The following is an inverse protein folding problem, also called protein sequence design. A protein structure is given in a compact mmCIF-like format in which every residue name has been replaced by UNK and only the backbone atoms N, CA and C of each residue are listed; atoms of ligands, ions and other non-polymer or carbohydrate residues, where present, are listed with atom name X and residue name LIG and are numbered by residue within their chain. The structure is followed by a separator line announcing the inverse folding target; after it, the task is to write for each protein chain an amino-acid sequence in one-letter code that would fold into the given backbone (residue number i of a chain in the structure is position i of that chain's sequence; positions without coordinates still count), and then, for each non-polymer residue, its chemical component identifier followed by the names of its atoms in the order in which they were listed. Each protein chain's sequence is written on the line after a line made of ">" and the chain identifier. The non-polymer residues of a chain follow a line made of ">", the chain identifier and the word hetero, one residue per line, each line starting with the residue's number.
data_IF_728861564963
#
_entry.id   IF_728861564963
#
_cell.length_a   1.000
_cell.length_b   1.000
_cell.length_c   1.000
_cell.angle_alpha   90.00
_cell.angle_beta   90.00
_cell.angle_gamma   90.00
#
_symmetry.space_group_name_H-M   'P 1'
#
loop_
_entity.id
_entity.type
_entity.pdbx_description
1 polymer ?
#
# COMPACT_ATOMS: atom_id res chain seq x y z
N UNK A 1 -4.68 -4.71 -0.99
CA UNK A 1 -3.71 -3.11 -1.48
C UNK A 1 -5.06 -2.60 -2.13
N UNK A 2 -5.85 -1.62 -0.99
CA UNK A 2 -6.67 -0.49 -2.32
C UNK A 2 -5.64 1.04 -2.72
N UNK A 3 -6.04 1.25 -3.93
CA UNK A 3 -5.43 2.40 -4.39
C UNK A 3 -6.41 3.13 -5.01
N UNK A 4 -6.21 4.60 -4.41
CA UNK A 4 -7.16 5.71 -5.23
C UNK A 4 -6.19 6.68 -5.80
N UNK A 5 -7.33 7.72 -6.87
CA UNK A 5 -6.44 8.39 -6.77
C UNK A 5 -7.01 10.25 -6.97
N UNK A 6 -6.18 10.97 -6.33
CA UNK A 6 -6.84 12.62 -6.18
C UNK A 6 -7.58 13.04 -6.95
N UNK A 7 -7.24 12.75 -8.18
CA UNK A 7 -8.62 13.78 -9.17
C UNK A 7 -9.25 13.07 -9.59
N UNK A 8 -9.00 11.77 -9.88
CA UNK A 8 -9.89 10.67 -10.72
C UNK A 8 -10.56 10.24 -9.60
N UNK A 9 -11.73 10.09 -9.30
CA UNK A 9 -12.29 10.05 -7.94
C UNK A 9 -13.23 8.65 -7.75
N UNK A 10 -13.41 8.50 -8.99
CA UNK A 10 -14.32 6.80 -9.56
C UNK A 10 -12.54 6.08 -9.58
N UNK A 11 -11.57 6.51 -9.78
CA UNK A 11 -10.90 4.93 -9.58
C UNK A 11 -10.61 4.50 -8.33
N UNK A 12 -10.33 3.08 -8.77
CA UNK A 12 -10.35 2.30 -7.47
C UNK A 12 -9.52 1.24 -8.12
N UNK A 13 -8.57 0.90 -7.61
CA UNK A 13 -7.84 -0.36 -7.77
C UNK A 13 -7.17 -1.32 -6.41
N UNK A 14 -7.75 -2.57 -6.99
CA UNK A 14 -7.95 -3.67 -5.35
C UNK A 14 -6.58 -5.10 -5.57
N UNK A 15 -5.32 -5.36 -5.59
CA UNK A 15 -4.77 -5.66 -5.99
C UNK A 15 -4.10 -6.68 -4.66
N UNK A 16 -3.72 -7.70 -4.67
CA UNK A 16 -2.52 -8.54 -3.29
C UNK A 16 -1.21 -8.29 -4.15
N UNK A 17 -0.29 -7.97 -3.36
CA UNK A 17 1.06 -6.75 -3.37
C UNK A 17 2.30 -7.92 -2.69
N UNK A 18 2.79 -7.64 -3.10
CA UNK A 18 4.30 -8.83 -2.61
C UNK A 18 5.35 -7.62 -2.05
N UNK A 19 6.10 -7.49 -0.56
CA UNK A 19 6.83 -6.87 -0.82
C UNK A 19 8.01 -6.42 -1.58
N UNK A 20 8.68 -5.52 -1.71
CA UNK A 20 9.85 -5.39 -2.57
C UNK A 20 9.86 -5.98 -3.90
N UNK A 21 8.25 -5.97 -4.71
CA UNK A 21 8.03 -6.21 -6.13
C UNK A 21 7.13 -5.10 -6.68
N UNK A 22 7.73 -4.68 -7.60
CA UNK A 22 6.92 -3.65 -8.34
C UNK A 22 5.57 -3.98 -9.18
N UNK A 23 4.29 -3.38 -8.71
CA UNK A 23 3.18 -3.63 -9.68
C UNK A 23 2.70 -2.56 -10.27
N UNK A 24 2.14 -2.70 -11.53
CA UNK A 24 1.46 -1.38 -12.21
C UNK A 24 0.14 -0.89 -11.54
N UNK A 25 -0.40 0.15 -11.48
CA UNK A 25 -1.45 0.76 -11.10
C UNK A 25 -2.28 0.91 -12.25
N UNK A 26 -3.68 -0.01 -12.64
CA UNK A 26 -4.40 -0.19 -13.47
C UNK A 26 -3.84 0.13 -14.87
N UNK A 27 -4.54 0.49 -15.39
CA UNK A 27 -3.75 1.29 -16.83
C UNK A 27 -3.05 2.65 -17.45
N UNK A 28 -2.39 2.97 -15.96
CA UNK A 28 -1.75 4.21 -16.19
C UNK A 28 -0.05 3.97 -16.35
N UNK A 29 1.08 4.79 -16.32
CA UNK A 29 2.04 4.98 -16.73
C UNK A 29 2.48 4.74 -14.63
N UNK A 30 2.17 4.65 -13.83
CA UNK A 30 2.47 4.85 -12.67
C UNK A 30 2.53 2.91 -12.28
N UNK A 31 3.87 2.92 -11.48
CA UNK A 31 4.15 1.87 -10.39
C UNK A 31 4.20 1.91 -9.52
N UNK A 32 3.94 0.79 -8.49
CA UNK A 32 4.64 1.21 -7.13
C UNK A 32 5.09 0.00 -6.31
N UNK A 33 5.77 0.27 -5.66
CA UNK A 33 6.92 -1.10 -4.58
C UNK A 33 6.24 -0.87 -3.16
N UNK A 34 6.15 -1.71 -2.41
CA UNK A 34 6.39 -1.74 -0.85
C UNK A 34 7.62 -1.73 -0.71
N UNK A 35 8.42 -0.75 -0.03
CA UNK A 35 9.99 -0.86 0.63
C UNK A 35 10.48 -1.36 1.65
N UNK A 36 9.56 -0.92 2.85
CA UNK A 36 9.80 -1.36 4.36
C UNK A 36 8.37 -1.31 4.88
N UNK A 37 8.21 -2.16 6.09
CA UNK A 37 6.81 -1.90 6.89
C UNK A 37 7.40 -2.18 8.14
N UNK A 38 6.48 -1.33 9.26
CA UNK A 38 6.95 -1.26 10.63
C UNK A 38 5.15 -1.61 10.98
N UNK A 39 5.60 -2.16 11.72
CA UNK A 39 4.62 -2.98 12.68
C UNK A 39 3.66 -2.18 14.02
N UNK A 40 4.54 -1.11 14.58
CA UNK A 40 4.05 -0.53 15.40
C UNK A 40 4.80 1.15 14.57
N UNK A 41 4.07 1.22 13.78
CA UNK A 41 4.55 2.90 13.38
C UNK A 41 4.10 4.19 14.32
N UNK A 42 5.79 4.56 14.65
CA UNK A 42 5.50 6.22 15.11
C UNK A 42 6.56 6.90 14.41
N UNK A 43 5.75 8.48 15.21
CA UNK A 43 7.11 9.05 14.47
C UNK A 43 7.10 10.09 15.83
N UNK A 44 8.77 10.10 15.82
CA UNK A 44 9.16 10.94 17.27
C UNK A 44 9.13 12.79 16.62
N UNK A 45 9.42 13.07 17.68
CA UNK A 45 9.53 14.71 18.03
C UNK A 45 10.71 15.40 16.83
N UNK A 46 11.30 14.50 16.57
CA UNK A 46 12.56 15.03 15.17
C UNK A 46 11.73 14.58 13.96
N UNK A 47 10.82 13.72 13.55
CA UNK A 47 10.28 13.19 12.77
C UNK A 47 10.85 11.88 12.18
N UNK A 48 11.53 10.95 12.97
CA UNK A 48 12.26 9.81 12.65
C UNK A 48 11.07 8.58 12.61
N UNK A 49 10.94 7.86 12.06
CA UNK A 49 10.10 6.90 11.91
C UNK A 49 10.84 5.58 12.72
N UNK A 50 9.94 4.92 13.52
CA UNK A 50 10.43 3.89 14.05
C UNK A 50 9.25 2.87 14.61
N UNK A 51 9.68 1.68 14.61
CA UNK A 51 8.76 0.68 15.05
C UNK A 51 8.89 0.45 16.70
N UNK A 52 8.04 0.85 17.52
CA UNK A 52 7.87 0.73 18.73
C UNK A 52 7.55 -0.41 19.65
N UNK A 53 7.36 -1.55 19.12
CA UNK A 53 7.41 -2.95 19.23
C UNK A 53 7.18 -3.66 18.27
N UNK A 54 7.17 -5.15 17.89
CA UNK A 54 6.91 -6.04 16.98
C UNK A 54 5.69 -7.20 16.95
N UNK A 55 4.72 -5.78 17.68
CA UNK A 55 3.41 -6.29 17.48
C UNK A 55 2.85 -5.41 16.40
N UNK A 56 1.65 -6.07 15.25
CA UNK A 56 0.97 -5.18 14.18
C UNK A 56 0.53 -4.50 15.14
N UNK A 57 0.50 -3.08 16.24
CA UNK A 57 -0.97 -2.31 16.73
C UNK A 57 -0.80 -1.16 15.43
N UNK A 58 0.29 -0.79 14.90
CA UNK A 58 -0.55 0.33 14.26
C UNK A 58 0.44 -0.07 13.13
N UNK A 59 -0.08 -0.80 12.26
CA UNK A 59 0.72 -1.29 11.04
C UNK A 59 1.27 -0.42 10.08
N UNK A 60 2.18 0.40 9.57
CA UNK A 60 2.07 1.14 8.10
C UNK A 60 3.52 0.72 7.11
N UNK A 61 3.09 0.77 6.01
CA UNK A 61 4.30 0.30 4.90
C UNK A 61 4.56 1.48 4.10
N UNK A 62 5.47 1.50 3.93
CA UNK A 62 6.23 2.36 3.01
C UNK A 62 6.42 1.97 1.86
N UNK A 63 5.51 2.96 0.85
CA UNK A 63 5.42 2.82 -0.70
C UNK A 63 6.34 3.84 -1.74
N UNK A 64 7.15 3.20 -2.11
CA UNK A 64 7.68 4.24 -3.49
C UNK A 64 6.74 3.65 -4.67
N UNK A 65 6.56 5.37 -5.38
CA UNK A 65 5.47 5.20 -6.37
C UNK A 65 6.77 5.88 -7.58
N UNK A 66 6.59 5.08 -8.90
CA UNK A 66 7.44 5.53 -10.03
C UNK A 66 6.46 5.53 -11.35
N UNK A 67 6.82 6.83 -11.86
CA UNK A 67 6.74 6.85 -13.62
C UNK A 67 7.18 6.40 -14.41
N UNK A 68 6.84 5.12 -15.10
CA UNK A 68 8.67 5.34 -15.92
C UNK A 68 9.51 4.59 -15.32
N UNK A 69 10.52 4.93 -15.20
CA UNK A 69 11.63 4.34 -14.66
C UNK A 69 12.05 5.23 -13.16
N UNK A 70 11.14 6.64 -12.78
CA UNK A 70 11.78 8.03 -12.39
C UNK A 70 10.79 7.72 -10.96
N UNK A 71 11.80 7.67 -9.64
CA UNK A 71 10.89 7.76 -8.30
C UNK A 71 10.25 9.21 -8.21
N UNK A 72 8.54 9.41 -8.36
CA UNK A 72 7.89 9.91 -7.96
C UNK A 72 7.51 10.61 -7.05
N UNK A 73 7.50 9.53 -6.13
CA UNK A 73 6.91 9.82 -4.54
C UNK A 73 7.53 8.45 -3.46
N UNK A 74 7.27 9.45 -2.22
CA UNK A 74 7.46 8.20 -1.29
C UNK A 74 6.38 8.57 -0.31
N UNK A 75 5.29 7.89 -0.36
CA UNK A 75 4.22 7.57 1.07
C UNK A 75 3.91 6.83 1.67
N UNK A 76 2.39 6.61 2.78
CA UNK A 76 2.67 5.69 3.10
C UNK A 76 1.42 4.52 3.25
N UNK A 77 1.33 3.80 3.42
CA UNK A 77 -0.11 2.88 3.57
C UNK A 77 -0.55 2.61 4.58
N UNK A 78 -1.37 2.82 5.23
CA UNK A 78 -2.06 2.36 6.79
C UNK A 78 -2.82 1.01 6.70
N UNK A 79 -2.69 0.12 7.64
CA UNK A 79 -4.17 -1.00 8.04
C UNK A 79 -5.08 0.30 8.66
N UNK A 80 -6.26 -0.30 8.48
CA UNK A 80 -7.27 -0.16 9.51
C UNK A 80 -7.81 1.32 9.27
N UNK A 81 -7.36 2.55 8.87
CA UNK A 81 -7.48 3.65 8.36
C UNK A 81 -8.27 3.94 7.18
N UNK A 82 -9.80 4.92 6.91
CA UNK A 82 -10.73 4.20 5.71
C UNK A 82 -10.59 5.96 5.41
N UNK A 83 -9.24 7.08 5.51
CA UNK A 83 -8.97 8.16 5.05
C UNK A 83 -7.95 7.62 3.62
N UNK A 84 -8.29 7.94 3.17
CA UNK A 84 -6.83 8.50 1.86
C UNK A 84 -5.76 9.18 2.24
N UNK A 85 -4.59 8.53 2.60
CA UNK A 85 -3.35 9.59 3.01
C UNK A 85 -2.79 9.84 1.73
N UNK A 86 -2.90 10.95 1.02
CA UNK A 86 -2.42 12.29 0.23
C UNK A 86 -1.38 12.58 0.56
N UNK A 87 -0.13 12.80 0.57
CA UNK A 87 1.18 13.57 0.35
C UNK A 87 0.50 15.08 -0.27
N UNK A 88 1.49 16.26 -0.18
CA UNK A 88 1.30 17.26 -1.11
C UNK A 88 1.26 16.99 -2.27
N UNK A 89 2.34 16.69 -2.57
CA UNK A 89 2.34 16.15 -4.18
C UNK A 89 2.05 14.82 -4.87
N UNK A 90 1.17 13.84 -3.86
CA UNK A 90 1.10 12.55 -4.26
C UNK A 90 -0.37 12.50 -5.09
N UNK A 91 -0.33 12.03 -6.07
CA UNK A 91 -1.18 11.71 -6.65
C UNK A 91 -2.44 10.32 -6.92
N UNK A 92 -1.47 9.74 -5.77
CA UNK A 92 -2.56 8.38 -5.76
C UNK A 92 -2.18 7.94 -3.81
N UNK A 93 -2.73 7.09 -3.52
CA UNK A 93 -3.15 6.80 -1.93
C UNK A 93 -3.10 5.36 -1.54
N UNK A 94 -2.63 4.55 -1.20
CA UNK A 94 -2.61 3.57 -0.75
C UNK A 94 -3.28 2.96 0.64
N UNK A 95 -4.04 1.69 0.55
CA UNK A 95 -4.75 1.63 1.82
C UNK A 95 -4.24 -0.30 2.22
N UNK A 96 -3.82 -0.76 3.08
CA UNK A 96 -3.70 -2.03 3.33
C UNK A 96 -5.01 -2.58 3.92
N UNK A 97 -5.45 -3.13 3.08
CA UNK A 97 -7.12 -3.97 3.74
C UNK A 97 -6.50 -5.21 4.13
N UNK A 98 -5.93 -6.32 3.73
CA UNK A 98 -5.04 -7.10 4.45
C UNK A 98 -3.36 -7.55 4.28
N UNK A 99 -3.33 -8.00 5.47
CA UNK A 99 -1.59 -8.92 4.63
C UNK A 99 -1.62 -9.87 6.14
N UNK A 100 -0.62 -10.95 5.73
CA UNK A 100 0.18 -11.82 6.33
C UNK A 100 1.24 -11.03 6.94
N UNK A 101 1.25 -11.33 8.82
CA UNK A 101 2.98 -11.67 9.43
C UNK A 101 3.01 -12.44 10.36
N UNK A 102 3.90 -12.35 10.45
CA UNK A 102 4.39 -14.17 11.12
C UNK A 102 3.52 -15.30 10.77
N UNK A 103 3.08 -15.35 9.92
CA UNK A 103 2.26 -17.06 10.06
C UNK A 103 0.44 -16.21 10.00
N UNK A 104 0.38 -15.20 10.46
CA UNK A 104 -0.89 -14.98 11.04
C UNK A 104 -1.65 -13.59 9.91
N UNK A 105 -3.08 -14.13 9.32
CA UNK A 105 -3.69 -13.32 8.55
C UNK A 105 -3.75 -12.30 9.32
N UNK A 106 -4.17 -10.75 9.00
CA UNK A 106 -4.27 -9.86 9.62
C UNK A 106 -5.11 -8.70 8.71
N UNK A 107 -6.34 -8.72 8.90
CA UNK A 107 -8.07 -8.37 7.58
C UNK A 107 -8.86 -8.59 8.14
N UNK A 108 -10.02 -7.78 7.65
CA UNK A 108 -11.51 -8.22 8.19
C UNK A 108 -12.25 -9.27 6.71
N UNK A 109 -13.12 -10.22 7.30
CA UNK A 109 -13.86 -10.98 6.48
C UNK A 109 -14.24 -10.10 5.31
N UNK A 110 -14.11 -10.59 3.75
CA UNK A 110 -14.04 -10.04 2.91
C UNK A 110 -13.50 -8.85 2.33
N UNK A 111 -11.63 -8.60 3.10
CA UNK A 111 -10.76 -7.68 2.63
C UNK A 111 -10.23 -8.53 1.50
N UNK A 112 -9.89 -9.86 0.98
CA UNK A 112 -9.20 -10.23 0.52
C UNK A 112 -9.71 -10.09 -1.42
N UNK A 113 -8.85 -9.65 -1.82
CA UNK A 113 -9.17 -8.94 -3.49
C UNK A 113 -9.62 -10.79 -4.02
N UNK A 114 -10.48 -11.32 -4.54
CA UNK A 114 -11.11 -12.47 -5.71
C UNK A 114 -9.64 -12.22 -6.12
N UNK A 115 -9.09 -13.86 -6.09
CA UNK A 115 -7.60 -14.43 -6.72
C UNK A 115 -7.83 -14.16 -8.12
N UNK A 116 -7.41 -13.30 -9.43
CA UNK A 116 -7.13 -12.87 -10.40
C UNK A 116 -7.20 -13.80 -11.10
N UNK A 117 -8.22 -14.95 -11.52
CA UNK A 117 -8.17 -16.22 -12.26
C UNK A 117 -7.05 -15.73 -13.70
N UNK A 118 -5.80 -16.32 -13.68
CA UNK A 118 -4.96 -16.50 -15.02
C UNK A 118 -6.08 -16.78 -16.00
N UNK A 119 -6.40 -16.11 -17.05
CA UNK A 119 -7.22 -16.64 -18.27
C UNK A 119 -5.93 -17.51 -19.50
N UNK A 120 -5.49 -19.01 -18.85
CA UNK A 120 -4.63 -19.09 -19.64
C UNK A 120 -5.40 -19.44 -21.05
N UNK A 121 -5.11 -18.63 -22.31
CA UNK A 121 -5.83 -18.56 -23.47
C UNK A 121 -4.59 -19.67 -23.88
N UNK A 122 -4.89 -20.75 -24.69
CA UNK A 122 -4.04 -21.84 -25.48
C UNK A 122 -5.09 -21.84 -26.54
#
# INVERSE_FOLDING_TARGET
>A
MAITHRVFLDFHDTLTVTMNERHVVGDTEYTFEMVEFYPDFAIDTNKAVTSVSDEPANPAFKVAVFEGKEKADDTWAFYGIDIPHYGRKSYLAFKVLAFEYRGEHIGKAGDTPAATSEEKQQ
#
